data_IF_787758045118
#
_entry.id   IF_787758045118
#
_cell.length_a   1.000
_cell.length_b   1.000
_cell.length_c   1.000
_cell.angle_alpha   90.00
_cell.angle_beta   90.00
_cell.angle_gamma   90.00
#
_symmetry.space_group_name_H-M   'P 1'
#
loop_
_entity.id
_entity.type
_entity.pdbx_description
1 polymer ?
#
# COMPACT_ATOMS: atom_id res chain seq x y z
N UNK A 1 2.12 2.06 3.31
CA UNK A 1 0.75 2.33 3.41
C UNK A 1 -0.32 2.29 2.92
N UNK A 2 -1.41 1.85 2.96
CA UNK A 2 -2.25 1.45 1.96
C UNK A 2 -4.00 2.22 2.93
N UNK A 3 -5.13 2.14 2.34
CA UNK A 3 -5.81 3.42 2.46
C UNK A 3 -7.01 2.35 3.72
N UNK A 4 -6.88 1.27 3.41
CA UNK A 4 -7.78 0.08 4.61
C UNK A 4 -7.24 -0.89 5.07
N UNK A 5 -7.31 -1.47 6.05
CA UNK A 5 -6.92 -2.41 6.25
C UNK A 5 -6.99 -3.35 5.76
N UNK A 6 -7.94 -3.83 5.19
CA UNK A 6 -8.32 -5.11 3.66
C UNK A 6 -6.94 -4.58 2.81
N UNK A 7 -6.68 -3.66 2.24
CA UNK A 7 -5.64 -3.45 1.75
C UNK A 7 -4.50 -3.78 2.16
N UNK A 8 -3.96 -2.97 2.95
CA UNK A 8 -2.87 -3.70 3.70
C UNK A 8 -2.87 -4.97 3.92
N UNK A 9 -3.78 -6.05 4.30
CA UNK A 9 -3.68 -7.50 3.97
C UNK A 9 -3.15 -7.89 3.18
N UNK A 10 -4.06 -7.19 2.12
CA UNK A 10 -3.99 -7.89 0.75
C UNK A 10 -2.58 -7.44 0.18
N UNK A 11 -1.94 -6.09 0.24
CA UNK A 11 -0.29 -6.14 -0.29
C UNK A 11 0.52 -7.01 0.67
N UNK A 12 0.32 -7.23 2.30
CA UNK A 12 0.99 -8.37 2.68
C UNK A 12 1.28 -9.88 1.94
N UNK A 13 -0.27 -9.55 1.34
CA UNK A 13 -0.32 -11.02 0.54
C UNK A 13 0.12 -10.95 -0.59
N UNK A 14 0.16 -10.10 -1.31
CA UNK A 14 0.54 -9.90 -2.73
C UNK A 14 2.55 -10.45 -2.40
N UNK A 15 2.75 -9.45 -1.51
CA UNK A 15 4.42 -9.36 -1.14
C UNK A 15 4.61 -10.71 -1.11
N UNK A 16 4.07 -11.82 -0.15
CA UNK A 16 4.54 -12.62 0.07
C UNK A 16 3.97 -13.87 -0.81
N UNK A 17 3.06 -13.91 -1.82
CA UNK A 17 3.17 -14.84 -3.16
C UNK A 17 4.60 -14.26 -4.10
N UNK A 18 4.48 -13.14 -4.49
CA UNK A 18 5.64 -12.36 -5.28
C UNK A 18 7.22 -13.19 -4.85
N UNK A 19 6.67 -13.61 -3.70
CA UNK A 19 8.37 -13.92 -2.88
C UNK A 19 8.03 -15.10 -2.60
N UNK A 20 7.70 -16.15 -3.21
CA UNK A 20 6.99 -17.51 -2.97
C UNK A 20 7.15 -18.30 -1.04
N UNK A 21 6.53 -16.92 -0.75
CA UNK A 21 6.31 -17.31 0.83
C UNK A 21 6.77 -15.98 1.88
N UNK A 22 8.17 -15.52 2.48
CA UNK A 22 8.49 -14.47 2.77
C UNK A 22 9.35 -13.84 2.20
N UNK A 23 9.03 -12.27 2.27
CA UNK A 23 9.27 -11.40 1.94
C UNK A 23 10.58 -11.20 2.30
N UNK A 24 11.71 -10.59 1.59
CA UNK A 24 13.62 -10.51 1.74
C UNK A 24 13.61 -9.52 2.55
N UNK A 25 13.04 -8.56 2.80
CA UNK A 25 12.79 -7.41 4.05
C UNK A 25 11.47 -7.65 4.42
N UNK A 26 12.00 -7.50 5.99
CA UNK A 26 11.03 -7.06 7.05
C UNK A 26 10.27 -5.96 6.56
N UNK A 27 8.65 -5.81 5.93
CA UNK A 27 7.96 -4.42 5.57
C UNK A 27 6.62 -4.53 6.75
N UNK A 28 6.57 -3.51 6.92
CA UNK A 28 5.75 -3.15 8.05
C UNK A 28 4.04 -2.33 6.93
N UNK A 29 3.23 -3.46 6.91
CA UNK A 29 1.83 -2.71 6.01
C UNK A 29 1.11 -2.05 6.88
N UNK A 30 0.60 -0.91 6.64
CA UNK A 30 -0.11 0.13 7.62
C UNK A 30 -1.46 0.45 6.41
N UNK A 31 -2.44 0.60 7.50
CA UNK A 31 -3.40 1.60 6.92
C UNK A 31 -3.77 2.93 7.53
N UNK A 32 -4.02 3.69 6.70
CA UNK A 32 -4.11 5.18 6.85
C UNK A 32 -5.40 5.44 6.56
N UNK A 33 -6.19 6.04 7.46
CA UNK A 33 -7.37 6.10 7.69
C UNK A 33 -7.67 7.74 6.85
N UNK A 34 -6.96 8.79 7.68
CA UNK A 34 -7.18 10.01 7.69
C UNK A 34 -5.36 10.38 7.42
N UNK A 35 -5.13 10.91 6.57
CA UNK A 35 -3.46 11.45 6.32
C UNK A 35 -3.12 12.31 7.24
N UNK A 36 -4.20 13.44 7.93
CA UNK A 36 -3.96 14.27 8.80
C UNK A 36 -3.56 13.63 10.16
N UNK A 37 -3.97 12.62 10.35
CA UNK A 37 -3.74 11.87 11.77
C UNK A 37 -2.38 10.73 11.74
N UNK A 38 -1.46 11.02 10.92
CA UNK A 38 -0.68 10.37 10.28
C UNK A 38 0.60 11.06 10.99
N UNK A 39 1.10 10.44 12.24
CA UNK A 39 2.88 10.91 12.88
C UNK A 39 3.98 11.56 12.30
N UNK A 40 3.57 11.67 10.72
CA UNK A 40 4.71 12.29 10.12
C UNK A 40 6.03 12.51 10.90
N UNK A 41 6.00 12.94 12.34
CA UNK A 41 7.62 12.78 13.02
C UNK A 41 8.17 11.56 13.00
N UNK A 42 7.68 10.44 13.34
CA UNK A 42 7.99 9.25 13.40
C UNK A 42 8.11 8.71 12.47
N UNK A 43 7.02 8.59 11.53
CA UNK A 43 7.34 8.14 10.32
C UNK A 43 8.46 8.59 9.00
N UNK A 44 8.73 9.68 9.33
CA UNK A 44 9.78 10.41 8.27
C UNK A 44 11.19 9.51 8.61
N UNK A 45 11.64 9.36 10.07
CA UNK A 45 12.47 8.38 10.14
C UNK A 45 12.82 7.05 9.46
N UNK A 46 11.75 6.57 8.95
CA UNK A 46 11.54 5.58 7.53
C UNK A 46 12.17 6.07 6.56
N UNK A 47 13.54 4.89 6.37
CA UNK A 47 13.97 5.37 5.03
C UNK A 47 13.87 4.86 3.92
N UNK A 48 12.38 4.05 3.58
CA UNK A 48 11.95 3.46 2.66
C UNK A 48 10.52 3.69 2.95
N UNK A 49 9.62 4.08 2.17
CA UNK A 49 8.59 4.37 2.47
C UNK A 49 7.26 3.95 1.30
N UNK A 50 6.43 2.81 0.80
CA UNK A 50 5.65 2.81 -0.18
C UNK A 50 4.45 2.93 0.00
N UNK A 51 3.92 4.17 -0.47
CA UNK A 51 2.30 4.40 -0.81
C UNK A 51 1.72 3.86 -1.73
N UNK A 52 0.84 2.51 -1.13
CA UNK A 52 0.26 2.19 -1.89
C UNK A 52 -1.36 2.16 -1.73
N UNK A 53 -2.06 3.52 -1.92
CA UNK A 53 -2.96 3.14 -1.55
C UNK A 53 -3.73 3.50 -3.15
N UNK A 54 -5.29 3.13 -3.01
CA UNK A 54 -6.05 2.36 -4.06
C UNK A 54 -6.26 3.82 -5.33
N UNK A 55 -6.58 3.62 -6.61
CA UNK A 55 -6.50 4.40 -7.83
C UNK A 55 -7.57 4.65 -7.94
N UNK A 56 -8.25 5.87 -6.70
CA UNK A 56 -9.41 6.62 -6.86
C UNK A 56 -9.40 7.84 -6.32
N UNK A 57 -10.00 8.54 -6.36
CA UNK A 57 -9.70 9.96 -6.10
C UNK A 57 -9.16 10.64 -4.47
N UNK A 58 -9.94 10.08 -4.06
CA UNK A 58 -9.32 9.59 -2.61
C UNK A 58 -7.60 9.12 -2.31
N UNK A 59 -7.71 8.00 -2.70
CA UNK A 59 -6.52 7.38 -2.38
C UNK A 59 -5.39 8.31 -2.86
N UNK A 60 -5.68 8.88 -3.96
CA UNK A 60 -5.02 9.79 -5.09
C UNK A 60 -4.22 10.85 -4.34
N UNK A 61 -5.61 11.56 -3.71
CA UNK A 61 -5.33 12.87 -2.73
C UNK A 61 -4.34 12.63 -1.69
N UNK A 62 -4.74 11.45 -1.02
CA UNK A 62 -4.05 10.97 -0.30
C UNK A 62 -2.36 10.92 -0.25
N UNK A 63 -2.55 10.26 -1.19
CA UNK A 63 -0.76 9.88 -1.74
C UNK A 63 -0.27 11.12 -1.94
N UNK A 64 -1.03 11.90 -2.78
CA UNK A 64 -0.33 13.16 -3.10
C UNK A 64 -0.13 13.80 -1.28
N UNK A 65 -0.71 14.24 -0.46
CA UNK A 65 -0.33 14.66 0.96
C UNK A 65 0.58 14.31 1.24
N UNK A 66 0.30 12.92 1.09
CA UNK A 66 1.76 11.58 2.03
C UNK A 66 3.19 12.48 1.54
N UNK A 67 3.10 12.31 -0.05
CA UNK A 67 4.49 12.97 -0.85
C UNK A 67 4.74 13.77 -0.28
N UNK A 68 4.09 15.11 -0.69
CA UNK A 68 4.40 16.43 0.07
C UNK A 68 4.95 16.65 1.33
N UNK A 69 4.61 15.57 2.37
CA UNK A 69 5.04 15.70 3.58
C UNK A 69 6.36 14.70 4.06
N UNK A 70 6.68 13.73 3.29
CA UNK A 70 7.42 12.77 3.16
C UNK A 70 7.81 12.63 1.50
N UNK A 71 9.11 12.89 1.38
CA UNK A 71 9.19 13.18 -0.30
C UNK A 71 9.76 11.83 -0.26
N UNK A 72 10.60 11.27 0.77
CA UNK A 72 11.51 10.08 0.96
C UNK A 72 10.05 8.66 0.28
N UNK A 73 8.59 9.36 0.04
CA UNK A 73 8.14 8.35 0.08
C UNK A 73 7.83 7.90 -1.65
N UNK A 74 7.72 6.86 -2.16
CA UNK A 74 7.04 6.70 -3.26
C UNK A 74 6.25 6.02 -3.64
N UNK A 75 4.98 6.64 -4.31
CA UNK A 75 3.50 5.54 -4.89
C UNK A 75 4.01 4.45 -5.46
N UNK A 76 2.95 3.77 -5.37
CA UNK A 76 2.74 2.55 -6.08
C UNK A 76 1.27 2.37 -6.30
N UNK A 77 1.12 1.92 -7.90
CA UNK A 77 -0.50 2.27 -8.21
C UNK A 77 -0.64 0.78 -8.72
N UNK A 78 -2.38 0.68 -8.04
CA UNK A 78 -2.51 -0.58 -8.72
C UNK A 78 -2.73 -0.44 -10.05
N UNK A 79 -3.12 -1.69 -10.49
CA UNK A 79 -3.12 -1.75 -12.44
C UNK A 79 -5.38 -1.59 -12.19
N UNK A 80 -5.83 -1.70 -11.06
CA UNK A 80 -7.06 -1.60 -10.91
C UNK A 80 -7.41 -0.44 -9.94
N UNK A 81 -8.87 -0.21 -9.97
CA UNK A 81 -9.19 0.61 -8.99
C UNK A 81 -8.61 0.52 -7.27
N UNK A 82 -8.82 -1.11 -6.79
CA UNK A 82 -8.24 -1.19 -5.78
C UNK A 82 -6.96 -2.59 -5.80
N UNK A 83 -6.56 -2.21 -4.81
CA UNK A 83 -5.65 -3.40 -4.62
C UNK A 83 -6.05 -4.87 -4.72
N UNK A 84 -7.57 -4.99 -3.70
CA UNK A 84 -7.89 -6.08 -3.44
C UNK A 84 -8.29 -6.69 -4.41
N UNK A 85 -9.28 -5.68 -5.50
CA UNK A 85 -9.44 -6.31 -6.68
C UNK A 85 -8.61 -6.96 -7.31
N UNK A 86 -7.26 -6.83 -7.63
CA UNK A 86 -6.27 -7.45 -7.81
C UNK A 86 -6.27 -8.76 -7.77
N UNK A 87 -6.23 -9.01 -6.58
CA UNK A 87 -5.62 -10.18 -5.78
C UNK A 87 -7.15 -10.85 -5.78
N UNK A 88 -7.91 -10.58 -5.80
CA UNK A 88 -9.38 -11.64 -5.80
C UNK A 88 -8.67 -12.28 -7.76
N UNK A 89 -8.84 -11.17 -8.85
CA UNK A 89 -8.96 -11.25 -10.38
C UNK A 89 -7.29 -12.75 -10.39
N UNK A 90 -6.87 -12.65 -9.63
CA UNK A 90 -5.03 -13.08 -9.53
C UNK A 90 -5.58 -14.63 -9.08
N UNK A 91 -6.20 -14.96 -7.77
CA UNK A 91 -6.77 -16.13 -7.49
C UNK A 91 -7.68 -16.59 -8.55
N UNK A 92 -8.71 -16.16 -8.96
CA UNK A 92 -9.84 -16.90 -9.95
C UNK A 92 -8.88 -17.33 -11.21
N UNK A 93 -7.79 -16.69 -11.66
CA UNK A 93 -7.19 -16.99 -12.76
C UNK A 93 -6.36 -18.24 -12.79
N UNK A 94 -5.51 -18.37 -11.13
CA UNK A 94 -4.86 -20.22 -11.22
C UNK A 94 -6.06 -20.90 -10.74
N UNK A 95 -7.12 -21.04 -10.43
CA UNK A 95 -8.00 -22.21 -10.30
C UNK A 95 -8.95 -22.29 -11.70
N UNK A 96 -8.63 -21.68 -12.86
CA UNK A 96 -9.03 -21.90 -14.46
C UNK A 96 -7.99 -22.74 -14.75
#
# INVERSE_FOLDING_TARGET
MCDSPIDALTMAEIDIQGHKGQPPVRTMYMAVDETDNLPFEVVKNIGRIGVAFNNNDFGNLAAQIVQEKLPQAKRIEPSGLTWNEILIEAQQREMQ
#
